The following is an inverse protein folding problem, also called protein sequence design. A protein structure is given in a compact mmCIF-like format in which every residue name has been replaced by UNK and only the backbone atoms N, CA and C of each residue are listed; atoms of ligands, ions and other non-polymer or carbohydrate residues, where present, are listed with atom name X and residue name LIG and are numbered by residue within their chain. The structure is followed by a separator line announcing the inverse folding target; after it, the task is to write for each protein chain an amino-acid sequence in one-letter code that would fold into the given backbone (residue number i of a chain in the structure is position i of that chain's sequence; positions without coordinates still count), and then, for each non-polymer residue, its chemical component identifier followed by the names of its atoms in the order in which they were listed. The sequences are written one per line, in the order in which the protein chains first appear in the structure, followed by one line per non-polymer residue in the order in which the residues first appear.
data_IF_695089895270
#
_entry.id   IF_695089895270
#
_cell.length_a   1.000
_cell.length_b   1.000
_cell.length_c   1.000
_cell.angle_alpha   90.00
_cell.angle_beta   90.00
_cell.angle_gamma   90.00
#
_symmetry.space_group_name_H-M   'P 1'
#
loop_
_entity.id
_entity.type
_entity.pdbx_description
1 polymer ?
#
# COMPACT_ATOMS: atom_id res chain seq x y z
N UNK A 1 -17.72 20.35 71.52
CA UNK A 1 -16.35 19.47 71.61
C UNK A 1 -17.23 18.43 70.60
N UNK A 2 -16.76 18.44 69.61
CA UNK A 2 -16.70 17.50 68.13
C UNK A 2 -16.43 16.48 69.01
N UNK A 3 -17.17 15.20 68.78
CA UNK A 3 -17.32 14.07 68.65
C UNK A 3 -16.69 13.37 67.32
N UNK A 4 -15.19 13.02 67.81
CA UNK A 4 -15.06 12.09 66.76
C UNK A 4 -15.18 10.38 66.96
N UNK A 5 -15.93 9.99 65.39
CA UNK A 5 -16.77 8.67 65.72
C UNK A 5 -15.63 7.74 65.75
N UNK A 6 -15.49 6.80 66.56
CA UNK A 6 -14.24 6.19 67.12
C UNK A 6 -14.25 5.16 65.86
N UNK A 7 -15.26 4.90 64.83
CA UNK A 7 -14.58 4.19 63.82
C UNK A 7 -14.20 4.45 62.48
N UNK A 8 -14.04 6.44 62.66
CA UNK A 8 -13.63 6.91 61.60
C UNK A 8 -12.14 6.90 62.36
N UNK A 9 -12.04 7.08 62.87
CA UNK A 9 -10.40 6.92 63.73
C UNK A 9 -9.79 5.13 63.41
N UNK A 10 -10.63 4.36 63.47
CA UNK A 10 -10.20 2.98 63.12
C UNK A 10 -9.54 2.99 61.99
N UNK A 11 -10.76 3.53 61.32
CA UNK A 11 -10.36 3.22 59.75
C UNK A 11 -9.28 4.33 58.89
N UNK A 12 -9.00 5.48 59.97
CA UNK A 12 -7.57 6.15 59.52
C UNK A 12 -6.49 5.83 59.74
N UNK A 13 -6.18 4.91 60.76
CA UNK A 13 -5.31 4.12 61.58
C UNK A 13 -5.11 2.90 60.64
N UNK A 14 -5.77 2.05 60.26
CA UNK A 14 -5.67 1.17 59.35
C UNK A 14 -5.42 1.65 58.39
N UNK A 15 -5.87 2.61 57.37
CA UNK A 15 -5.51 3.22 56.28
C UNK A 15 -3.88 3.67 56.64
N UNK A 16 -3.35 4.15 57.93
CA UNK A 16 -1.80 4.76 57.87
C UNK A 16 -0.94 3.11 57.46
N UNK A 17 -1.44 2.60 58.59
CA UNK A 17 -0.77 1.11 58.59
C UNK A 17 -0.40 0.29 57.51
N UNK A 18 -1.53 0.26 56.32
CA UNK A 18 -1.38 0.08 55.23
C UNK A 18 -0.31 0.70 54.15
N UNK A 19 -0.40 1.96 54.20
CA UNK A 19 0.19 3.41 53.51
C UNK A 19 2.19 2.85 54.28
N UNK A 20 1.94 2.48 55.65
CA UNK A 20 3.35 2.66 55.67
C UNK A 20 4.09 0.96 55.20
N UNK A 21 3.26 -0.16 55.19
CA UNK A 21 4.04 -1.40 54.80
C UNK A 21 3.94 -0.68 53.44
N UNK A 22 2.97 -0.10 52.76
CA UNK A 22 3.76 -0.10 50.83
C UNK A 22 4.92 1.25 51.01
N UNK A 23 5.12 1.66 51.64
CA UNK A 23 6.53 3.03 51.49
C UNK A 23 7.43 1.77 52.52
N UNK A 24 7.79 0.78 52.92
CA UNK A 24 8.55 -0.35 53.33
C UNK A 24 8.87 -1.24 52.33
N UNK A 25 8.00 -1.57 51.20
CA UNK A 25 8.03 -2.62 50.59
C UNK A 25 8.86 -1.83 49.74
N UNK A 26 8.72 -0.47 48.82
CA UNK A 26 9.03 -0.16 47.94
C UNK A 26 10.33 0.88 48.04
N UNK A 27 11.19 0.83 49.39
CA UNK A 27 12.44 0.86 49.85
C UNK A 27 12.54 -0.49 50.37
N UNK A 28 12.45 -1.74 50.34
CA UNK A 28 13.07 -2.66 50.22
C UNK A 28 13.79 -2.81 48.48
N UNK A 29 12.46 -2.62 47.43
CA UNK A 29 12.59 -3.12 46.37
C UNK A 29 13.86 -1.91 45.65
N UNK A 30 13.98 -0.67 46.19
CA UNK A 30 14.91 0.17 45.57
C UNK A 30 16.24 -0.66 46.20
N UNK A 31 16.40 -0.81 47.58
CA UNK A 31 17.88 -1.44 47.91
C UNK A 31 18.08 -2.77 47.02
N UNK A 32 17.32 -3.64 46.94
CA UNK A 32 17.38 -4.91 46.36
C UNK A 32 16.93 -5.18 44.84
N UNK A 33 17.21 -3.72 43.99
CA UNK A 33 16.99 -3.67 42.35
C UNK A 33 15.44 -4.42 42.13
N UNK A 34 14.96 -4.97 42.86
CA UNK A 34 14.07 -5.75 42.68
C UNK A 34 12.73 -4.50 41.94
N UNK A 35 11.85 -5.90 41.19
CA UNK A 35 10.45 -5.24 40.19
C UNK A 35 9.82 -4.32 40.81
N UNK A 36 9.95 -2.89 40.22
CA UNK A 36 9.09 -1.52 41.07
C UNK A 36 7.83 -0.99 40.59
N UNK A 37 7.20 -2.18 39.63
CA UNK A 37 5.72 -1.83 38.82
C UNK A 37 4.88 -1.66 40.28
N UNK A 38 3.62 -1.08 40.29
CA UNK A 38 2.74 -1.13 41.04
C UNK A 38 2.20 -2.45 41.72
N UNK A 39 1.88 -3.54 40.64
CA UNK A 39 1.66 -4.88 40.88
C UNK A 39 2.28 -5.97 42.05
N UNK A 40 3.78 -5.50 41.71
CA UNK A 40 4.51 -5.66 42.55
C UNK A 40 4.97 -5.35 44.00
N UNK A 41 4.90 -4.33 44.14
CA UNK A 41 4.70 -3.13 45.49
C UNK A 41 3.74 -3.41 46.05
N UNK A 42 2.09 -3.77 45.51
CA UNK A 42 0.84 -4.33 46.00
C UNK A 42 0.82 -5.15 46.59
N UNK A 43 1.59 -6.63 46.03
CA UNK A 43 1.87 -7.69 46.54
C UNK A 43 2.69 -8.43 47.66
N UNK A 44 3.82 -7.02 47.86
CA UNK A 44 5.14 -7.01 48.69
C UNK A 44 4.44 -6.59 49.80
N UNK A 45 3.41 -5.20 49.85
CA UNK A 45 3.18 -4.44 50.74
C UNK A 45 1.93 -5.61 51.68
N UNK A 46 0.62 -6.43 50.95
CA UNK A 46 0.19 -7.24 51.30
C UNK A 46 -1.30 -6.27 51.07
N UNK A 47 -1.22 -5.23 50.20
CA UNK A 47 -2.49 -4.60 49.88
C UNK A 47 -3.11 -4.40 48.72
N UNK A 48 -4.32 -4.13 48.53
CA UNK A 48 -4.75 -4.33 47.04
C UNK A 48 -4.53 -3.35 45.76
N UNK A 49 -4.50 -3.51 44.92
CA UNK A 49 -4.22 -2.39 43.68
C UNK A 49 -4.97 -1.41 43.70
N UNK A 50 -6.15 -1.64 44.16
CA UNK A 50 -7.64 -0.60 44.36
C UNK A 50 -7.06 0.48 45.39
N UNK A 51 -6.33 0.22 46.01
CA UNK A 51 -5.68 1.57 47.48
C UNK A 51 -4.87 2.10 46.68
N UNK A 52 -4.07 1.04 46.15
CA UNK A 52 -2.58 2.31 45.29
C UNK A 52 -3.55 2.86 44.54
N UNK A 53 -4.68 3.04 43.76
CA UNK A 53 -4.92 3.70 42.69
C UNK A 53 -6.06 5.23 43.44
N UNK A 54 -6.39 4.91 44.99
CA UNK A 54 -7.18 5.74 45.30
C UNK A 54 -6.03 6.81 46.04
N UNK A 55 -4.71 6.58 46.27
CA UNK A 55 -3.32 7.31 46.91
C UNK A 55 -2.75 7.34 45.53
N UNK A 56 -3.31 8.15 44.84
CA UNK A 56 -2.52 9.49 43.57
C UNK A 56 -0.56 9.01 44.23
N UNK A 57 -0.75 9.83 45.84
CA UNK A 57 0.73 10.26 45.81
C UNK A 57 1.79 8.57 45.92
N UNK A 58 0.83 7.78 46.52
CA UNK A 58 1.68 6.19 46.21
C UNK A 58 2.16 5.84 45.02
N UNK A 59 1.06 6.47 44.29
CA UNK A 59 1.52 6.04 42.67
C UNK A 59 2.49 6.48 42.35
N UNK A 60 2.26 8.13 42.26
CA UNK A 60 3.64 9.09 41.59
C UNK A 60 5.01 8.53 42.28
N UNK A 61 5.08 8.31 43.89
CA UNK A 61 6.53 7.80 44.49
C UNK A 61 6.83 6.09 43.78
N UNK A 62 5.60 5.69 43.28
CA UNK A 62 6.01 4.18 42.38
C UNK A 62 6.86 4.28 41.44
N UNK A 63 5.82 5.32 40.50
CA UNK A 63 6.30 5.78 39.53
C UNK A 63 7.95 6.46 39.14
N UNK A 64 8.14 7.79 40.44
CA UNK A 64 8.93 8.52 39.84
C UNK A 64 10.21 7.01 40.64
N UNK A 65 9.95 6.18 41.65
CA UNK A 65 11.10 5.14 41.80
C UNK A 65 11.66 4.10 41.00
N UNK A 66 10.30 3.93 40.06
CA UNK A 66 10.60 3.26 38.91
C UNK A 66 11.26 4.24 37.93
N UNK A 67 11.54 5.10 37.69
CA UNK A 67 11.63 6.16 36.61
C UNK A 67 13.40 6.55 36.93
N UNK A 68 13.53 6.08 38.77
CA UNK A 68 15.20 6.05 39.06
C UNK A 68 15.56 4.70 38.92
N UNK A 69 16.67 5.18 38.52
CA UNK A 69 17.41 3.77 38.37
C UNK A 69 18.13 3.26 39.50
N UNK A 70 18.28 1.92 40.04
CA UNK A 70 18.43 1.37 40.84
C UNK A 70 19.86 1.96 40.96
N UNK A 71 20.61 2.41 42.42
CA UNK A 71 21.71 3.18 43.01
C UNK A 71 23.12 1.64 42.79
N UNK A 72 23.94 2.29 42.11
CA UNK A 72 24.93 0.74 41.99
C UNK A 72 25.52 0.93 43.29
N UNK A 73 25.92 0.89 44.33
CA UNK A 73 26.53 0.65 45.27
C UNK A 73 27.05 -1.09 44.52
N UNK A 74 28.33 -0.78 44.09
CA UNK A 74 29.44 -1.54 43.71
C UNK A 74 30.11 -1.60 42.76
N UNK A 75 31.28 -1.39 42.78
CA UNK A 75 32.02 -2.00 42.30
C UNK A 75 32.17 -2.45 40.75
N UNK A 76 32.72 -2.07 39.19
CA UNK A 76 33.20 -2.42 38.49
C UNK A 76 33.83 -1.47 37.11
N UNK A 77 34.62 -1.37 36.38
CA UNK A 77 35.84 -0.45 35.38
C UNK A 77 34.71 0.68 34.82
N UNK A 78 34.28 1.26 35.23
CA UNK A 78 35.05 3.28 34.76
C UNK A 78 33.72 3.36 33.57
N UNK A 79 32.97 3.05 32.92
CA UNK A 79 31.83 3.52 31.88
C UNK A 79 31.04 3.75 32.70
N UNK A 80 30.73 5.74 32.64
CA UNK A 80 30.20 6.00 33.53
C UNK A 80 28.36 6.11 32.81
N UNK A 81 27.72 5.77 33.34
CA UNK A 81 26.09 5.96 33.30
C UNK A 81 26.00 7.21 31.84
N UNK A 82 26.37 7.86 32.00
CA UNK A 82 26.57 9.14 30.91
C UNK A 82 27.15 8.83 29.82
N UNK A 83 27.97 7.97 29.54
CA UNK A 83 28.90 7.44 28.15
C UNK A 83 27.79 6.05 27.69
N UNK A 84 27.13 5.46 28.74
CA UNK A 84 26.09 4.39 27.99
C UNK A 84 25.15 4.59 27.27
N UNK A 85 24.39 5.99 28.27
CA UNK A 85 23.69 6.83 27.46
C UNK A 85 23.81 7.37 25.84
N UNK A 86 24.99 8.10 25.94
CA UNK A 86 25.42 8.48 24.90
C UNK A 86 25.75 7.34 24.08
N UNK A 87 26.20 6.13 24.32
CA UNK A 87 26.38 4.88 23.41
C UNK A 87 24.87 4.47 22.97
N UNK A 88 24.05 4.64 23.81
CA UNK A 88 22.48 4.05 23.52
C UNK A 88 21.73 5.01 22.09
N UNK A 89 21.98 6.35 22.71
CA UNK A 89 21.89 7.50 21.42
C UNK A 89 22.44 7.60 20.06
N UNK A 90 23.32 7.08 20.26
CA UNK A 90 24.18 6.74 18.88
C UNK A 90 23.94 5.69 18.25
N UNK A 91 23.99 4.93 19.06
CA UNK A 91 23.17 3.85 18.42
C UNK A 91 21.64 3.55 17.95
N UNK A 92 20.73 4.06 18.63
CA UNK A 92 19.17 4.25 17.98
C UNK A 92 19.65 5.24 16.54
N UNK A 93 20.55 6.46 16.70
CA UNK A 93 21.21 7.30 15.24
C UNK A 93 21.64 6.43 14.28
N UNK A 94 22.06 5.20 14.64
CA UNK A 94 23.02 4.63 13.32
C UNK A 94 21.77 3.47 12.76
N UNK A 95 20.79 2.79 13.93
CA UNK A 95 19.77 2.51 13.72
C UNK A 95 18.84 2.67 12.36
N UNK A 96 18.33 4.37 12.95
CA UNK A 96 17.84 5.28 12.09
C UNK A 96 18.22 5.78 11.12
N UNK A 97 19.28 5.67 10.56
CA UNK A 97 20.21 5.52 9.42
C UNK A 97 19.73 4.99 8.31
N UNK A 98 20.15 3.17 9.11
CA UNK A 98 20.32 1.95 8.31
C UNK A 98 18.66 1.86 7.52
N UNK A 99 17.75 2.17 8.58
CA UNK A 99 16.17 2.21 8.06
C UNK A 99 15.69 2.70 7.08
N UNK A 100 16.81 4.10 6.95
CA UNK A 100 16.26 5.10 5.84
C UNK A 100 17.08 4.76 4.74
N UNK A 101 18.05 4.08 4.53
CA UNK A 101 18.93 3.59 3.68
C UNK A 101 18.27 2.36 3.19
N UNK A 102 17.49 1.31 4.13
CA UNK A 102 16.98 0.16 3.70
C UNK A 102 15.88 0.80 2.24
N UNK A 103 14.88 1.72 2.90
CA UNK A 103 13.62 2.38 2.51
C UNK A 103 14.44 2.58 0.90
N UNK A 104 15.20 2.98 0.99
CA UNK A 104 15.95 4.48 -0.51
C UNK A 104 16.42 3.44 -1.16
N UNK A 105 16.84 2.06 -1.34
CA UNK A 105 17.15 0.82 -1.95
C UNK A 105 15.69 0.14 -2.33
N UNK A 106 14.77 -0.37 -1.58
CA UNK A 106 13.77 -1.14 -1.94
C UNK A 106 12.97 0.22 -2.77
N UNK A 107 13.02 1.55 -2.31
CA UNK A 107 12.12 2.48 -3.20
C UNK A 107 12.90 2.24 -4.94
N UNK A 108 14.53 2.60 -4.92
CA UNK A 108 14.91 2.13 -5.71
C UNK A 108 15.05 0.99 -6.85
N UNK A 109 14.65 -0.17 -5.66
CA UNK A 109 14.41 -1.75 -6.54
C UNK A 109 13.21 -1.81 -6.84
N UNK A 110 12.22 -1.09 -6.56
CA UNK A 110 10.70 -0.86 -6.89
C UNK A 110 10.67 0.27 -8.43
N UNK A 111 11.15 0.88 -8.58
CA UNK A 111 11.61 2.27 -9.74
C UNK A 111 11.94 1.06 -11.00
N UNK A 112 13.31 0.39 -10.78
CA UNK A 112 14.31 -0.07 -11.51
C UNK A 112 13.42 -1.44 -11.94
N UNK A 113 12.83 -2.03 -10.85
CA UNK A 113 11.94 -3.12 -11.58
C UNK A 113 10.20 -2.77 -12.03
N UNK A 114 9.76 -1.65 -11.73
CA UNK A 114 9.02 -1.20 -12.45
C UNK A 114 9.33 -0.74 -13.91
N UNK A 115 10.51 -0.20 -14.23
CA UNK A 115 10.78 -0.20 -15.59
C UNK A 115 11.35 -1.39 -16.35
N UNK A 116 11.87 -2.16 -15.82
CA UNK A 116 12.13 -3.92 -16.39
C UNK A 116 10.63 -3.88 -16.50
N UNK A 117 9.76 -3.79 -15.78
CA UNK A 117 8.04 -4.74 -15.94
C UNK A 117 7.60 -3.96 -17.11
N UNK A 118 7.69 -2.95 -17.22
CA UNK A 118 7.61 -1.99 -18.05
C UNK A 118 7.58 -2.38 -19.69
N UNK A 119 9.37 -2.27 -19.40
CA UNK A 119 9.91 -2.82 -20.75
C UNK A 119 9.39 -4.15 -21.38
N UNK A 120 9.20 -5.11 -20.50
CA UNK A 120 9.04 -6.61 -20.73
C UNK A 120 7.79 -6.90 -20.95
N UNK A 121 6.86 -6.14 -20.37
CA UNK A 121 5.42 -5.91 -20.30
C UNK A 121 4.50 -5.69 -21.80
N UNK A 122 5.39 -4.64 -22.90
CA UNK A 122 5.55 -4.49 -23.88
C UNK A 122 4.07 -3.48 -24.03
N UNK A 123 4.09 -2.87 -22.90
CA UNK A 123 2.54 -1.58 -23.31
C UNK A 123 3.10 0.18 -23.00
N UNK A 124 4.39 0.06 -23.83
CA UNK A 124 5.19 1.24 -23.50
C UNK A 124 6.46 1.66 -24.08
N UNK A 125 7.06 1.12 -25.53
CA UNK A 125 8.14 0.99 -25.90
C UNK A 125 7.89 2.11 -27.01
N UNK A 126 8.06 3.38 -27.26
CA UNK A 126 7.62 4.05 -28.29
C UNK A 126 8.12 3.45 -29.95
N UNK A 127 8.51 2.49 -29.82
CA UNK A 127 8.95 2.00 -31.10
C UNK A 127 7.96 1.11 -31.80
N UNK A 128 7.44 0.26 -30.57
CA UNK A 128 6.35 -1.07 -30.51
C UNK A 128 5.06 0.11 -31.02
N UNK A 129 4.86 1.27 -30.18
CA UNK A 129 3.42 2.19 -31.12
C UNK A 129 3.81 2.65 -32.05
N UNK A 130 4.49 3.11 -32.41
CA UNK A 130 5.02 3.75 -33.97
C UNK A 130 4.66 2.50 -35.23
N UNK A 131 5.19 1.56 -34.49
CA UNK A 131 5.13 0.01 -35.87
C UNK A 131 4.16 -0.09 -35.57
N UNK A 132 3.38 -0.14 -34.49
CA UNK A 132 1.91 -0.30 -35.23
C UNK A 132 1.05 0.91 -35.43
N UNK A 133 1.10 2.14 -35.55
CA UNK A 133 0.75 3.15 -36.17
C UNK A 133 1.42 3.24 -37.93
N UNK A 134 2.64 2.80 -38.29
CA UNK A 134 3.05 2.00 -39.47
C UNK A 134 2.31 1.26 -39.87
N UNK A 135 1.61 0.21 -39.25
CA UNK A 135 1.09 -0.89 -40.04
C UNK A 135 -0.09 -0.62 -40.10
N UNK A 136 -1.16 0.24 -38.98
CA UNK A 136 -2.34 1.23 -39.65
C UNK A 136 -2.05 1.29 -40.76
N UNK A 137 -1.08 2.58 -40.65
CA UNK A 137 -1.16 3.20 -41.92
C UNK A 137 -1.08 2.70 -43.49
N UNK A 138 -0.07 1.59 -43.31
CA UNK A 138 -0.45 0.89 -44.49
C UNK A 138 -1.40 -0.32 -44.94
N UNK A 139 -2.05 -0.70 -43.75
CA UNK A 139 -3.41 -1.61 -43.66
C UNK A 139 -4.24 -0.63 -44.62
N UNK A 140 -4.40 0.35 -44.27
CA UNK A 140 -5.42 1.78 -44.42
C UNK A 140 -4.71 1.55 -45.71
N UNK A 141 -3.58 2.53 -46.70
CA UNK A 141 -3.24 2.19 -47.82
C UNK A 141 -3.73 0.96 -48.72
N UNK A 142 -3.64 -0.06 -48.39
CA UNK A 142 -3.94 -1.49 -49.10
C UNK A 142 -5.43 -1.39 -49.10
N UNK A 143 -6.35 -1.28 -48.09
CA UNK A 143 -7.82 -1.21 -48.20
C UNK A 143 -8.08 0.21 -49.34
N UNK A 144 -7.67 0.76 -49.23
CA UNK A 144 -7.92 2.01 -50.62
C UNK A 144 -7.22 1.34 -51.63
N UNK A 145 -6.07 1.34 -51.68
CA UNK A 145 -5.81 0.15 -53.29
C UNK A 145 -6.74 -0.68 -53.56
N UNK A 146 -7.39 -1.86 -52.65
CA UNK A 146 -7.99 -2.89 -53.15
C UNK A 146 -9.71 -2.16 -52.87
N UNK A 147 -10.06 -0.87 -52.77
CA UNK A 147 -11.17 -0.43 -52.75
C UNK A 147 -10.99 -0.24 -54.37
N UNK A 148 -10.18 0.86 -54.52
CA UNK A 148 -10.00 1.58 -56.02
C UNK A 148 -10.40 0.09 -57.07
N UNK A 149 -9.14 -1.02 -56.73
CA UNK A 149 -9.20 -1.90 -57.75
C UNK A 149 -10.62 -2.74 -58.01
N UNK A 150 -11.36 -2.83 -56.93
CA UNK A 150 -12.87 -3.76 -57.01
C UNK A 150 -13.87 -2.67 -57.72
N UNK A 151 -13.61 -1.17 -58.02
CA UNK A 151 -14.25 -0.09 -59.03
C UNK A 151 -13.71 -0.41 -60.07
N UNK A 152 -12.49 -0.46 -60.16
CA UNK A 152 -12.18 -0.57 -61.63
C UNK A 152 -12.38 -1.73 -62.13
N UNK A 153 -12.61 -2.44 -61.51
CA UNK A 153 -12.75 -4.29 -62.40
C UNK A 153 -14.67 -4.42 -62.23
N UNK A 154 -15.23 -3.40 -61.58
CA UNK A 154 -16.69 -3.24 -61.73
C UNK A 154 -16.92 -2.34 -63.13
N UNK A 155 -16.33 -1.66 -63.07
CA UNK A 155 -16.60 -1.34 -64.37
C UNK A 155 -16.22 -1.35 -65.62
N UNK A 156 -15.00 -2.32 -65.38
CA UNK A 156 -15.20 -2.93 -67.00
C UNK A 156 -15.83 -4.17 -66.84
N UNK A 157 -16.56 -4.77 -65.88
CA UNK A 157 -17.54 -5.56 -66.21
C UNK A 157 -18.70 -4.98 -66.54
N UNK A 158 -19.19 -3.83 -66.26
CA UNK A 158 -20.12 -3.59 -66.42
C UNK A 158 -20.37 -3.03 -68.05
N UNK A 159 -19.08 -2.47 -68.69
CA UNK A 159 -18.88 -1.91 -69.76
C UNK A 159 -18.55 -3.51 -70.83
N UNK A 160 -17.97 -4.49 -70.33
CA UNK A 160 -18.39 -5.68 -70.91
C UNK A 160 -19.48 -6.48 -71.06
N UNK A 161 -20.31 -6.08 -70.21
CA UNK A 161 -21.87 -6.16 -70.65
C UNK A 161 -22.84 -5.56 -71.10
N UNK A 162 -22.58 -4.24 -71.39
CA UNK A 162 -23.02 -3.28 -72.53
C UNK A 162 -22.56 -3.92 -73.31
N UNK A 163 -21.23 -4.04 -73.44
CA UNK A 163 -21.04 -4.41 -74.73
C UNK A 163 -21.79 -6.22 -75.40
N UNK A 164 -21.98 -6.55 -74.52
CA UNK A 164 -22.09 -8.04 -74.40
C UNK A 164 -24.11 -8.06 -75.00
N UNK A 165 -24.73 -6.83 -74.56
CA UNK A 165 -26.15 -6.94 -74.39
C UNK A 165 -26.21 -6.10 -76.04
N UNK A 166 -25.23 -5.26 -76.56
CA UNK A 166 -25.42 -4.59 -77.78
C UNK A 166 -25.13 -5.30 -79.03
N UNK A 167 -24.39 -6.71 -78.19
CA UNK A 167 -24.23 -7.67 -79.51
C UNK A 167 -25.50 -8.40 -79.58
N UNK A 168 -25.77 -8.85 -78.67
CA UNK A 168 -27.08 -9.68 -78.70
C UNK A 168 -27.99 -8.58 -79.37
N UNK A 169 -28.01 -7.84 -79.10
CA UNK A 169 -29.61 -6.67 -79.92
C UNK A 169 -28.87 -7.05 -81.14
N UNK A 170 -27.98 -6.67 -81.58
CA UNK A 170 -27.39 -6.47 -83.24
C UNK A 170 -27.76 -7.90 -83.91
N UNK A 171 -27.47 -9.03 -82.78
CA UNK A 171 -27.85 -10.43 -83.37
C UNK A 171 -29.56 -10.96 -83.40
N UNK A 172 -30.14 -10.25 -82.76
CA UNK A 172 -31.28 -10.54 -82.80
C UNK A 172 -32.04 -9.99 -83.76
N UNK A 173 -32.10 -8.47 -83.57
CA UNK A 173 -32.12 -8.05 -85.26
C UNK A 173 -32.16 -8.47 -86.18
N UNK A 174 -30.46 -8.83 -86.41
CA UNK A 174 -29.90 -9.58 -88.30
C UNK A 174 -30.72 -10.99 -88.15
N UNK A 175 -31.12 -11.35 -87.13
CA UNK A 175 -32.08 -12.96 -87.23
C UNK A 175 -33.46 -13.17 -87.00
N UNK A 176 -34.08 -12.11 -87.37
CA UNK A 176 -35.46 -11.70 -87.35
C UNK A 176 -35.65 -11.96 -88.69
N UNK A 177 -36.14 -12.43 -89.08
CA UNK A 177 -36.28 -12.74 -90.95
C UNK A 177 -37.28 -11.89 -91.33
N UNK A 178 -37.15 -11.19 -92.03
CA UNK A 178 -38.43 -10.39 -93.32
C UNK A 178 -38.95 -11.22 -93.25
N UNK A 179 -40.48 -11.57 -92.87
CA UNK A 179 -41.18 -12.72 -93.15
C UNK A 179 -42.93 -12.59 -92.48
N UNK A 180 -43.34 -11.72 -93.11
CA UNK A 180 -45.26 -11.39 -92.88
C UNK A 180 -44.87 -10.15 -93.81
N UNK A 181 -44.62 -10.67 -95.31
CA UNK A 181 -45.93 -10.05 -96.19
C UNK A 181 -46.27 -10.82 -97.05
N UNK A 182 -47.29 -10.99 -97.27
CA UNK A 182 -48.72 -11.36 -98.06
C UNK A 182 -49.61 -11.37 -97.56
N UNK A 183 -50.23 -10.56 -97.73
CA UNK A 183 -51.59 -10.31 -98.97
C UNK A 183 -52.36 -11.44 -99.20
N UNK A 184 -53.06 -10.59 -99.08
CA UNK A 184 -55.20 -11.39 -99.90
C UNK A 184 -56.14 -10.39 -98.76
N UNK A 185 -57.08 -9.90 -98.94
CA UNK A 185 -57.83 -9.99 -101.04
C UNK A 185 -59.49 -8.73 -100.16
N UNK A 186 -58.99 -7.67 -101.17
CA UNK A 186 -61.19 -7.76 -101.49
C UNK A 186 -61.67 -6.42 -100.76
#
# INVERSE_FOLDING_TARGET
MTTTNPMIEGRRTDSARRRERVLKALRHAARNGTAMSVSAIARAAGVDRTFLYRHRDLLTQIHAASSEPPGTDGTGPLVSRASLQADLASANDRAGRQAAQIRQLEHKIAELLGEQVWHESGIGAPADIEQLHRRITALEQQLVDLTAQLDERAQELEAARAANRELMTRLNTRSQPAGLVHQAES
#
